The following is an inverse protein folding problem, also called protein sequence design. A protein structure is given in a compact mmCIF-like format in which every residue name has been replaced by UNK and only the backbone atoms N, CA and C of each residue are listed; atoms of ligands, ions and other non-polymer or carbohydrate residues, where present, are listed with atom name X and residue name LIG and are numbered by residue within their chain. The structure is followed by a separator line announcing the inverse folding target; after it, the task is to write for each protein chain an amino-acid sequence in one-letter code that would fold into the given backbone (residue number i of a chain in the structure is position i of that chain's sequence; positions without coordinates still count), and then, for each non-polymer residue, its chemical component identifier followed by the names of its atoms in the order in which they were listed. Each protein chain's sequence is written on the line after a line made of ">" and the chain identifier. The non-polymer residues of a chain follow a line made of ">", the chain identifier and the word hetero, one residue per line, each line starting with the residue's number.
data_IF_101660395078
#
_entry.id   IF_101660395078
#
_cell.length_a   1.000
_cell.length_b   1.000
_cell.length_c   1.000
_cell.angle_alpha   90.00
_cell.angle_beta   90.00
_cell.angle_gamma   90.00
#
_symmetry.space_group_name_H-M   'P 1'
#
loop_
_entity.id
_entity.type
_entity.pdbx_description
1 polymer ?
#
# COMPACT_ATOMS: atom_id res chain seq x y z
N UNK A 1 -15.47 40.53 31.75
CA UNK A 1 -13.94 41.00 30.17
C UNK A 1 -12.94 39.80 30.60
N UNK A 2 -12.68 39.25 31.42
CA UNK A 2 -12.46 37.86 31.34
C UNK A 2 -13.00 36.59 31.23
N UNK A 3 -14.25 36.29 31.23
CA UNK A 3 -14.98 35.36 30.95
C UNK A 3 -15.37 35.36 29.23
N UNK A 4 -15.27 36.21 28.61
CA UNK A 4 -15.70 36.73 27.47
C UNK A 4 -14.16 36.70 26.40
N UNK A 5 -13.05 36.60 27.04
CA UNK A 5 -11.63 36.40 26.37
C UNK A 5 -11.42 34.73 26.49
N UNK A 6 -11.73 34.17 27.63
CA UNK A 6 -11.70 32.94 27.58
C UNK A 6 -12.66 32.10 26.44
N UNK A 7 -13.95 32.73 26.35
CA UNK A 7 -14.92 32.67 25.52
C UNK A 7 -14.38 32.48 24.35
N UNK A 8 -13.95 33.73 23.86
CA UNK A 8 -13.22 34.13 22.58
C UNK A 8 -12.29 33.27 22.20
N UNK A 9 -11.13 32.44 22.99
CA UNK A 9 -10.16 32.13 23.26
C UNK A 9 -10.34 30.18 22.84
N UNK A 10 -11.89 30.31 23.24
CA UNK A 10 -12.26 28.57 23.00
C UNK A 10 -13.28 28.86 21.39
N UNK A 11 -13.19 29.79 21.17
CA UNK A 11 -14.32 30.13 19.82
C UNK A 11 -13.12 30.23 18.83
N UNK A 12 -11.76 30.12 18.81
CA UNK A 12 -10.67 30.08 18.26
C UNK A 12 -10.69 28.27 17.88
N UNK A 13 -11.43 28.06 16.28
CA UNK A 13 -11.84 26.89 15.91
C UNK A 13 -10.35 26.37 15.79
N UNK A 14 -10.12 24.95 16.31
CA UNK A 14 -9.48 23.79 16.31
C UNK A 14 -9.40 23.31 14.89
N UNK A 15 -8.34 24.54 13.95
CA UNK A 15 -8.79 23.97 12.61
C UNK A 15 -8.06 22.65 11.98
N UNK A 16 -8.51 21.98 11.92
CA UNK A 16 -8.11 20.49 11.42
C UNK A 16 -7.22 20.94 9.95
N UNK A 17 -6.55 20.04 10.07
CA UNK A 17 -5.50 19.89 8.96
C UNK A 17 -5.24 19.07 8.43
N UNK A 18 -5.89 18.24 7.38
CA UNK A 18 -6.06 17.03 6.44
C UNK A 18 -4.77 16.95 6.39
N UNK A 19 -4.21 15.31 7.03
CA UNK A 19 -2.96 14.50 6.13
C UNK A 19 -3.04 13.40 5.46
N UNK A 20 -2.97 13.78 4.56
CA UNK A 20 -3.00 12.64 3.32
C UNK A 20 -2.07 11.13 3.60
N UNK A 21 -3.13 10.21 3.65
CA UNK A 21 -1.92 8.50 3.52
C UNK A 21 -2.77 7.70 2.44
N UNK A 22 -2.13 7.38 2.03
CA UNK A 22 -2.19 5.92 1.05
C UNK A 22 -2.43 4.92 0.92
N UNK A 23 -2.82 3.83 0.67
CA UNK A 23 -2.96 2.24 0.81
C UNK A 23 -3.47 1.91 -0.95
N UNK A 24 -2.16 1.30 -1.08
CA UNK A 24 -2.63 0.77 -2.83
C UNK A 24 -1.86 -0.86 -2.77
N UNK A 25 -3.15 -1.16 -3.23
CA UNK A 25 -2.78 -2.70 -3.90
C UNK A 25 -1.33 -3.18 -4.51
N UNK A 26 -1.05 -3.99 -5.19
CA UNK A 26 0.04 -3.91 -6.12
C UNK A 26 -0.10 -4.86 -7.19
N UNK A 27 -0.44 -5.51 -7.37
CA UNK A 27 -0.98 -6.07 -9.03
C UNK A 27 -2.18 -4.97 -9.47
N UNK A 28 -1.92 -5.16 -10.25
CA UNK A 28 -2.60 -4.87 -11.61
C UNK A 28 -2.85 -2.81 -11.12
N UNK A 29 -3.03 -2.32 -10.19
CA UNK A 29 -3.14 -1.53 -9.49
C UNK A 29 -1.56 -0.59 -9.86
N UNK A 30 -0.61 -0.76 -8.97
CA UNK A 30 0.77 -0.05 -9.15
C UNK A 30 1.00 -0.46 -10.58
N UNK A 31 1.12 -1.74 -10.95
CA UNK A 31 2.25 -2.44 -11.97
C UNK A 31 1.58 -3.64 -12.32
N UNK A 32 1.66 -4.47 -13.75
CA UNK A 32 1.22 -5.32 -13.99
C UNK A 32 1.83 -6.53 -14.54
N UNK A 33 2.25 -7.35 -13.39
CA UNK A 33 3.21 -7.89 -13.11
C UNK A 33 3.28 -9.34 -13.83
N UNK A 34 4.49 -10.00 -13.69
CA UNK A 34 4.57 -11.13 -15.29
C UNK A 34 4.27 -12.22 -14.32
N UNK A 35 3.51 -12.10 -13.25
CA UNK A 35 3.14 -13.65 -12.21
C UNK A 35 2.02 -14.19 -12.88
N UNK A 36 2.06 -15.16 -12.81
CA UNK A 36 0.80 -16.36 -13.22
C UNK A 36 0.44 -17.30 -11.65
N UNK A 37 -0.26 -17.83 -12.14
CA UNK A 37 -1.70 -18.13 -11.54
C UNK A 37 -1.95 -19.81 -11.97
N UNK A 38 -1.44 -20.65 -11.64
CA UNK A 38 -1.16 -22.20 -12.77
C UNK A 38 -2.41 -22.77 -12.62
N UNK A 39 -3.04 -23.13 -13.79
CA UNK A 39 -4.02 -23.92 -13.82
C UNK A 39 -4.26 -24.83 -14.56
N UNK A 40 -4.85 -26.30 -14.37
CA UNK A 40 -4.97 -27.57 -15.30
C UNK A 40 -5.99 -27.66 -16.71
N UNK A 41 -5.27 -27.92 -17.64
CA UNK A 41 -6.52 -28.04 -18.69
C UNK A 41 -7.05 -29.50 -18.80
N UNK A 42 -7.65 -29.72 -19.58
CA UNK A 42 -8.55 -30.93 -19.75
C UNK A 42 -7.40 -32.33 -20.21
N UNK A 43 -5.81 -32.07 -20.47
CA UNK A 43 -4.99 -32.53 -20.72
C UNK A 43 -3.96 -33.07 -19.26
N UNK A 44 -4.80 -32.10 -18.83
CA UNK A 44 -3.89 -32.45 -17.49
C UNK A 44 -2.34 -31.76 -17.48
N UNK A 45 -2.07 -30.47 -18.40
CA UNK A 45 -1.06 -29.27 -19.03
C UNK A 45 -1.29 -28.60 -17.79
N UNK A 46 -0.20 -28.11 -17.81
CA UNK A 46 -0.20 -27.09 -16.95
C UNK A 46 -0.45 -25.26 -17.44
N UNK A 47 -1.20 -24.57 -17.58
CA UNK A 47 -1.67 -23.39 -17.99
C UNK A 47 -1.82 -22.39 -16.92
N UNK A 48 -0.91 -21.39 -17.49
CA UNK A 48 -0.35 -20.03 -16.79
C UNK A 48 -1.39 -18.99 -16.87
N UNK A 49 -1.98 -18.31 -15.90
CA UNK A 49 -3.21 -17.39 -16.34
C UNK A 49 -2.47 -16.18 -15.55
N UNK A 50 -2.91 -15.08 -16.12
CA UNK A 50 -2.83 -13.63 -15.62
C UNK A 50 -3.73 -13.10 -14.04
N UNK A 51 -3.35 -12.28 -13.51
CA UNK A 51 -4.58 -11.72 -12.48
C UNK A 51 -5.26 -11.07 -12.47
N UNK A 52 -4.93 -10.23 -13.65
CA UNK A 52 -6.39 -9.89 -14.09
C UNK A 52 -7.38 -10.71 -15.33
N UNK A 53 -6.95 -11.77 -15.35
CA UNK A 53 -7.89 -12.60 -16.50
C UNK A 53 -8.36 -13.53 -15.21
N UNK A 54 -7.63 -13.79 -14.23
CA UNK A 54 -7.97 -14.55 -12.75
C UNK A 54 -8.96 -13.64 -12.05
N UNK A 55 -9.11 -12.57 -12.14
CA UNK A 55 -9.87 -11.82 -11.44
C UNK A 55 -11.18 -12.23 -12.00
N UNK A 56 -11.29 -12.57 -13.42
CA UNK A 56 -12.30 -12.92 -13.62
C UNK A 56 -13.17 -14.39 -14.20
N UNK A 57 -12.62 -15.05 -13.95
CA UNK A 57 -12.37 -16.47 -14.40
C UNK A 57 -12.66 -17.23 -12.67
N UNK A 58 -11.96 -16.92 -11.93
CA UNK A 58 -11.88 -17.30 -10.69
C UNK A 58 -12.84 -18.21 -10.03
N UNK A 59 -14.12 -17.34 -10.55
CA UNK A 59 -15.32 -18.09 -9.88
C UNK A 59 -15.94 -19.74 -10.59
N UNK A 60 -15.42 -20.00 -11.31
CA UNK A 60 -15.60 -20.90 -12.63
C UNK A 60 -14.93 -22.28 -12.11
N UNK A 61 -13.49 -21.78 -11.80
CA UNK A 61 -12.30 -22.74 -11.84
C UNK A 61 -12.33 -24.31 -10.55
N UNK A 62 -12.15 -25.63 -11.40
CA UNK A 62 -12.46 -26.30 -10.51
C UNK A 62 -14.31 -26.46 -10.18
N UNK A 63 -15.33 -25.59 -10.85
CA UNK A 63 -16.68 -25.64 -10.83
C UNK A 63 -17.24 -26.47 -12.12
N UNK A 64 -16.57 -25.90 -13.57
CA UNK A 64 -17.01 -25.68 -15.18
C UNK A 64 -16.42 -25.41 -15.48
N UNK A 65 -15.83 -26.44 -16.61
CA UNK A 65 -14.72 -25.79 -17.55
C UNK A 65 -15.08 -24.60 -18.39
N UNK A 66 -14.22 -24.29 -18.35
CA UNK A 66 -14.36 -22.73 -19.58
C UNK A 66 -12.92 -22.52 -20.94
N UNK A 67 -12.91 -21.82 -21.63
CA UNK A 67 -12.08 -21.94 -22.31
C UNK A 67 -11.18 -20.56 -22.20
N UNK A 68 -9.80 -21.05 -22.42
CA UNK A 68 -8.67 -19.77 -22.05
C UNK A 68 -7.39 -19.89 -22.95
N UNK A 69 -7.58 -19.10 -23.76
CA UNK A 69 -6.00 -19.09 -24.63
C UNK A 69 -6.28 -20.27 -25.54
N UNK A 70 -7.40 -21.16 -25.93
CA UNK A 70 -7.36 -22.35 -26.95
C UNK A 70 -7.51 -23.53 -25.65
N UNK A 71 -7.12 -23.56 -24.56
CA UNK A 71 -7.09 -24.17 -23.39
C UNK A 71 -8.66 -24.94 -22.33
N UNK A 72 -9.29 -25.68 -22.52
CA UNK A 72 -10.26 -25.76 -21.46
C UNK A 72 -9.70 -25.91 -20.31
N UNK A 73 -9.71 -25.11 -19.54
CA UNK A 73 -9.48 -24.94 -18.30
C UNK A 73 -10.48 -25.97 -17.21
N UNK A 74 -10.04 -26.61 -16.52
CA UNK A 74 -10.89 -27.70 -15.64
C UNK A 74 -10.74 -27.64 -14.55
N UNK A 75 -9.51 -27.22 -13.47
CA UNK A 75 -8.90 -27.07 -12.04
C UNK A 75 -7.86 -26.20 -11.56
N UNK A 76 -7.46 -26.11 -10.36
CA UNK A 76 -6.14 -25.74 -10.56
C UNK A 76 -5.03 -26.68 -10.27
N UNK A 77 -3.83 -25.96 -10.48
CA UNK A 77 -2.62 -27.12 -10.79
C UNK A 77 -2.24 -27.37 -9.28
N UNK A 78 -1.09 -27.96 -9.00
CA UNK A 78 -0.53 -28.23 -7.73
C UNK A 78 0.20 -27.00 -7.53
N UNK A 79 -0.53 -26.38 -6.12
CA UNK A 79 0.24 -25.14 -5.91
C UNK A 79 0.25 -23.87 -6.83
N UNK A 80 -0.89 -23.28 -7.23
CA UNK A 80 -1.13 -22.90 -8.49
C UNK A 80 -0.71 -21.32 -7.83
N UNK A 81 -0.59 -21.15 -6.76
CA UNK A 81 -0.22 -19.38 -6.39
C UNK A 81 1.08 -19.59 -5.66
N UNK A 82 2.25 -20.78 -6.33
CA UNK A 82 3.37 -20.82 -5.87
C UNK A 82 4.17 -19.20 -6.45
N UNK A 83 4.11 -18.52 -7.30
CA UNK A 83 4.35 -17.20 -7.73
C UNK A 83 4.14 -16.25 -6.48
N UNK A 84 3.38 -16.49 -5.95
CA UNK A 84 3.17 -15.49 -4.71
C UNK A 84 3.40 -15.45 -3.47
N UNK A 85 4.10 -16.31 -3.35
CA UNK A 85 4.78 -17.34 -1.94
C UNK A 85 6.16 -16.86 -1.53
N UNK A 86 6.72 -17.09 -0.61
CA UNK A 86 8.13 -16.89 -0.15
C UNK A 86 8.67 -17.02 -1.16
N UNK A 87 8.88 -18.41 -1.45
CA UNK A 87 9.53 -19.34 -2.35
C UNK A 87 9.91 -18.10 -3.87
N UNK A 88 8.79 -17.61 -4.12
CA UNK A 88 9.10 -16.60 -5.09
C UNK A 88 9.58 -14.67 -5.26
N UNK A 89 10.32 -14.33 -3.89
CA UNK A 89 10.74 -13.51 -3.41
C UNK A 89 11.53 -12.86 -4.31
N UNK A 90 12.73 -13.89 -4.75
CA UNK A 90 13.46 -13.25 -5.70
C UNK A 90 13.16 -13.10 -7.33
N UNK A 91 12.30 -13.89 -7.68
CA UNK A 91 11.51 -13.69 -9.18
C UNK A 91 10.43 -12.82 -8.99
N UNK A 92 9.91 -11.86 -7.80
CA UNK A 92 9.20 -10.84 -7.53
C UNK A 92 9.92 -9.94 -7.52
N UNK A 93 11.26 -9.79 -7.05
CA UNK A 93 12.09 -8.70 -6.92
C UNK A 93 12.88 -8.51 -8.45
N UNK A 94 13.02 -9.39 -8.95
CA UNK A 94 13.43 -9.57 -10.50
C UNK A 94 12.54 -9.04 -11.35
N UNK A 95 10.90 -9.22 -11.20
CA UNK A 95 10.16 -9.00 -12.74
C UNK A 95 9.43 -7.72 -11.64
N UNK A 96 9.35 -6.98 -11.02
CA UNK A 96 9.59 -5.48 -10.29
C UNK A 96 10.00 -4.59 -11.26
N UNK A 97 11.14 -5.10 -11.72
CA UNK A 97 12.15 -3.99 -12.58
C UNK A 97 11.57 -3.99 -13.99
N UNK A 98 11.20 -5.00 -14.68
CA UNK A 98 10.60 -5.35 -15.75
C UNK A 98 9.18 -5.22 -16.00
N UNK A 99 8.11 -5.52 -14.90
CA UNK A 99 6.66 -5.10 -15.28
C UNK A 99 6.32 -3.75 -15.53
N UNK A 100 5.55 -3.72 -16.04
CA UNK A 100 4.95 -2.40 -16.58
C UNK A 100 4.17 -1.58 -15.62
N UNK A 101 4.45 -0.42 -15.99
CA UNK A 101 3.72 0.22 -14.98
C UNK A 101 1.99 0.50 -15.23
N UNK A 102 1.05 0.65 -13.98
CA UNK A 102 0.07 0.75 -14.48
C UNK A 102 -0.29 2.67 -14.30
N UNK A 103 0.15 3.30 -15.75
CA UNK A 103 0.16 4.59 -15.37
C UNK A 103 -1.33 5.54 -15.39
N UNK A 104 -2.55 4.44 -15.82
CA UNK A 104 -3.89 5.23 -15.75
C UNK A 104 -4.35 4.76 -14.51
N UNK A 105 -3.86 4.34 -13.22
CA UNK A 105 -4.51 4.03 -12.14
C UNK A 105 -3.72 4.87 -11.36
N UNK A 106 -3.44 4.14 -10.24
CA UNK A 106 -2.75 4.18 -8.87
C UNK A 106 -1.12 5.43 -9.09
N UNK A 107 -0.58 4.43 -10.12
CA UNK A 107 0.79 4.73 -9.85
C UNK A 107 1.20 6.25 -10.05
N UNK A 108 0.69 7.21 -10.61
CA UNK A 108 1.00 8.67 -10.27
C UNK A 108 0.78 8.96 -8.88
N UNK A 109 -0.48 9.07 -8.00
CA UNK A 109 -0.56 8.92 -6.50
C UNK A 109 0.74 8.32 -6.05
N UNK A 110 0.99 7.15 -6.46
CA UNK A 110 2.15 6.26 -5.74
C UNK A 110 3.49 7.39 -5.63
N UNK A 111 4.05 7.94 -6.89
CA UNK A 111 4.86 8.62 -7.30
C UNK A 111 4.68 10.11 -6.36
N UNK A 112 3.58 10.61 -6.53
CA UNK A 112 3.42 11.52 -5.62
C UNK A 112 3.82 11.26 -4.05
N UNK A 113 3.36 10.39 -3.12
CA UNK A 113 3.03 10.04 -2.26
C UNK A 113 4.70 9.50 -1.43
N UNK A 114 5.38 9.11 -2.78
CA UNK A 114 7.16 8.66 -2.77
C UNK A 114 7.72 9.84 -2.45
N UNK A 115 7.37 10.73 -3.64
CA UNK A 115 8.89 11.75 -3.72
C UNK A 115 8.79 12.94 -2.65
N UNK A 116 7.06 13.23 -2.42
CA UNK A 116 6.52 14.08 -1.19
C UNK A 116 7.03 13.56 0.90
N UNK A 117 7.61 12.14 0.17
CA UNK A 117 8.20 11.58 1.36
C UNK A 117 6.34 11.19 2.49
N UNK A 118 5.70 10.98 2.12
CA UNK A 118 4.35 10.60 2.54
C UNK A 118 4.38 9.49 2.83
N UNK A 119 3.40 9.19 3.85
CA UNK A 119 3.55 7.64 4.54
C UNK A 119 2.42 6.96 3.73
N UNK A 120 2.38 5.72 3.40
CA UNK A 120 1.69 4.60 2.25
C UNK A 120 2.02 3.65 3.22
N UNK A 121 0.61 2.59 2.61
CA UNK A 121 1.06 1.27 2.45
C UNK A 121 0.71 0.36 1.25
N UNK A 122 1.20 -0.80 1.20
CA UNK A 122 1.02 -1.64 0.48
C UNK A 122 0.13 -2.56 1.06
N UNK A 123 -1.22 -2.93 0.38
CA UNK A 123 -2.08 -3.89 0.81
C UNK A 123 -2.50 -4.87 -0.35
N UNK A 124 -1.89 -6.16 -0.45
CA UNK A 124 -1.83 -6.77 -1.81
C UNK A 124 -2.27 -8.52 -1.24
N UNK A 125 -2.83 -9.46 -2.20
CA UNK A 125 -3.34 -10.40 -1.90
C UNK A 125 -1.68 -11.71 -1.81
N UNK A 126 -0.76 -10.95 -2.26
CA UNK A 126 0.43 -11.91 -1.93
C UNK A 126 0.72 -12.15 -0.91
N UNK A 127 1.58 -13.60 -0.96
CA UNK A 127 1.90 -14.15 0.18
C UNK A 127 3.67 -13.87 0.48
N UNK A 128 4.31 -12.66 0.24
CA UNK A 128 5.88 -12.51 -0.08
C UNK A 128 6.10 -12.34 1.85
N UNK A 129 7.04 -12.12 1.74
CA UNK A 129 7.28 -11.12 2.96
C UNK A 129 6.78 -10.17 3.17
N UNK A 130 7.22 -9.47 3.99
CA UNK A 130 6.63 -7.84 3.79
C UNK A 130 7.64 -7.33 3.29
N UNK A 131 9.02 -7.50 4.17
CA UNK A 131 10.61 -7.37 4.08
C UNK A 131 10.76 -7.38 2.44
N UNK A 132 9.88 -7.89 1.66
CA UNK A 132 9.97 -8.36 0.23
C UNK A 132 9.07 -7.32 -0.57
N UNK A 133 8.24 -6.92 -0.30
CA UNK A 133 7.92 -6.06 -0.53
C UNK A 133 8.07 -4.74 -0.11
N UNK A 134 8.43 -4.12 0.72
CA UNK A 134 9.54 -2.96 0.83
C UNK A 134 10.85 -2.69 -0.06
N UNK A 135 11.48 -4.20 0.00
CA UNK A 135 12.45 -4.19 -1.02
C UNK A 135 12.14 -4.04 -2.63
N UNK A 136 11.14 -4.38 -2.64
CA UNK A 136 10.55 -4.02 -4.22
C UNK A 136 10.51 -2.66 -4.45
N UNK A 137 9.86 -1.69 -3.10
CA UNK A 137 9.18 -0.56 -3.62
C UNK A 137 11.07 0.27 -3.43
N UNK A 138 11.89 -0.12 -2.45
CA UNK A 138 13.15 -0.02 -2.47
C UNK A 138 13.98 0.47 -4.11
N UNK A 139 13.85 -0.78 -4.92
CA UNK A 139 14.28 -1.24 -6.55
C UNK A 139 13.65 0.13 -6.95
N UNK A 140 12.47 0.12 -6.69
CA UNK A 140 11.66 1.55 -7.72
C UNK A 140 12.61 2.88 -7.37
N UNK A 141 12.85 2.86 -6.23
CA UNK A 141 13.72 4.59 -5.71
C UNK A 141 14.58 4.53 -6.14
N UNK A 142 15.19 3.49 -5.71
CA UNK A 142 16.84 3.64 -6.26
C UNK A 142 17.06 3.57 -7.81
N UNK A 143 16.16 3.42 -8.59
CA UNK A 143 16.19 2.99 -10.03
C UNK A 143 15.49 4.81 -10.59
N UNK A 144 14.72 5.20 -9.83
CA UNK A 144 14.06 6.57 -10.21
C UNK A 144 13.04 6.07 -11.41
N UNK A 145 12.56 5.45 -10.59
CA UNK A 145 11.35 4.43 -11.95
C UNK A 145 10.09 5.22 -12.27
N UNK A 146 9.70 5.49 -13.61
CA UNK A 146 8.51 5.89 -13.55
C UNK A 146 7.88 6.80 -12.56
N UNK A 147 9.24 8.32 -12.87
CA UNK A 147 8.37 9.31 -12.13
C UNK A 147 9.09 9.18 -11.04
N UNK A 148 9.49 8.30 -10.17
CA UNK A 148 10.10 8.58 -8.59
C UNK A 148 11.17 9.25 -8.81
N UNK A 149 11.89 10.50 -7.79
CA UNK A 149 12.62 10.64 -8.07
C UNK A 149 13.24 10.48 -6.25
N UNK A 150 14.34 10.07 -6.43
CA UNK A 150 15.03 9.37 -5.11
C UNK A 150 15.88 10.60 -4.63
N UNK A 151 15.92 12.04 -5.02
CA UNK A 151 16.28 13.06 -4.74
C UNK A 151 15.69 14.20 -4.34
N UNK A 152 14.33 14.41 -4.93
CA UNK A 152 12.99 14.75 -4.27
C UNK A 152 12.66 14.35 -2.68
N UNK A 153 12.84 12.89 -2.78
CA UNK A 153 12.32 11.52 -1.44
C UNK A 153 13.64 12.60 -0.90
N UNK A 154 14.37 12.23 -0.94
CA UNK A 154 15.69 12.75 0.06
C UNK A 154 15.68 14.37 0.75
N UNK A 155 15.32 15.09 -0.36
CA UNK A 155 15.05 16.26 0.23
C UNK A 155 13.51 16.78 1.69
N UNK A 156 12.66 16.07 0.44
CA UNK A 156 11.39 16.31 1.53
C UNK A 156 11.73 15.64 3.17
N UNK A 157 12.85 14.36 2.70
CA UNK A 157 12.80 13.73 4.57
C UNK A 157 13.61 14.54 5.17
N UNK A 158 14.87 15.39 4.46
CA UNK A 158 16.11 15.98 5.19
C UNK A 158 15.36 17.21 5.91
N UNK A 159 14.17 17.71 4.59
CA UNK A 159 13.48 19.21 5.43
C UNK A 159 12.58 19.13 6.55
N UNK A 160 11.72 17.70 6.35
CA UNK A 160 10.73 16.76 7.59
C UNK A 160 11.52 16.62 9.03
N UNK A 161 13.58 16.00 9.07
CA UNK A 161 14.14 16.43 9.77
C UNK A 161 14.54 17.73 10.38
N UNK A 162 14.67 18.26 9.65
CA UNK A 162 14.79 19.99 10.42
C UNK A 162 13.88 20.41 10.49
N UNK A 163 12.78 20.20 10.23
CA UNK A 163 11.57 20.82 11.00
C UNK A 163 11.54 20.10 12.46
N UNK A 164 11.28 19.08 12.35
CA UNK A 164 11.58 18.41 14.38
C UNK A 164 12.36 18.91 14.80
N UNK A 165 13.45 19.55 14.18
CA UNK A 165 14.80 19.89 15.04
C UNK A 165 15.43 18.91 15.13
N UNK A 166 15.57 17.77 14.00
CA UNK A 166 16.54 16.91 14.06
C UNK A 166 17.54 16.72 12.91
N UNK A 167 19.19 16.52 13.22
CA UNK A 167 20.02 16.17 11.78
C UNK A 167 19.48 15.41 10.88
N UNK A 168 19.41 15.84 9.63
CA UNK A 168 18.92 14.66 8.46
C UNK A 168 20.44 13.98 8.52
N UNK A 169 20.48 12.18 8.55
CA UNK A 169 21.76 11.27 7.97
C UNK A 169 21.81 11.53 6.50
N UNK A 170 22.38 10.84 5.68
CA UNK A 170 23.04 10.59 4.77
C UNK A 170 21.35 9.90 3.91
N UNK A 171 21.22 10.23 2.26
CA UNK A 171 20.20 9.90 1.55
C UNK A 171 20.07 8.50 1.68
N UNK A 172 20.83 7.36 1.73
CA UNK A 172 20.39 5.96 2.22
C UNK A 172 19.55 5.22 3.44
N UNK A 173 20.71 6.25 4.42
CA UNK A 173 19.83 5.90 5.81
C UNK A 173 18.55 6.64 5.96
N UNK A 174 18.14 7.86 5.34
CA UNK A 174 16.97 7.95 5.71
C UNK A 174 16.28 7.48 4.76
N UNK A 175 16.33 7.25 2.98
CA UNK A 175 15.63 6.63 2.90
C UNK A 175 14.91 5.14 2.93
N UNK A 176 16.03 4.78 3.87
CA UNK A 176 15.63 3.07 4.49
C UNK A 176 14.57 3.38 5.91
N UNK A 177 15.02 4.24 6.63
CA UNK A 177 14.06 4.52 7.65
C UNK A 177 12.94 5.02 7.13
N UNK A 178 12.51 5.56 6.19
CA UNK A 178 11.13 6.20 5.69
C UNK A 178 10.64 4.94 4.70
N UNK A 179 11.31 3.77 4.32
CA UNK A 179 10.64 2.75 3.94
C UNK A 179 10.34 1.85 4.96
N UNK A 180 11.02 1.51 6.56
CA UNK A 180 10.32 1.21 7.25
C UNK A 180 9.26 1.94 8.13
N UNK A 181 9.01 2.86 8.34
CA UNK A 181 8.08 3.91 8.91
C UNK A 181 6.26 3.33 7.88
N UNK A 182 6.87 2.69 6.66
CA UNK A 182 4.92 2.53 5.87
C UNK A 182 4.72 1.12 6.16
N UNK A 183 3.89 0.59 5.60
CA UNK A 183 3.76 -0.58 6.25
C UNK A 183 3.28 -1.56 4.71
N UNK A 184 3.12 -2.30 4.44
CA UNK A 184 3.37 -3.53 3.78
C UNK A 184 2.14 -4.73 4.35
N UNK A 185 1.53 -5.01 3.90
CA UNK A 185 0.50 -6.12 4.20
C UNK A 185 0.41 -7.27 2.77
N UNK A 186 0.83 -7.97 3.05
CA UNK A 186 0.67 -9.41 1.82
C UNK A 186 -0.11 -10.50 2.80
N UNK A 187 -1.48 -10.23 2.56
CA UNK A 187 -2.52 -10.77 3.25
C UNK A 187 -2.80 -12.25 2.98
N UNK A 188 -1.93 -12.69 2.09
CA UNK A 188 -1.65 -14.26 2.44
C UNK A 188 -0.06 -14.69 2.71
N UNK A 189 0.12 -14.04 3.21
CA UNK A 189 1.44 -14.39 3.89
C UNK A 189 1.37 -15.23 5.17
N UNK A 190 1.98 -16.13 5.82
CA UNK A 190 1.93 -17.17 6.98
C UNK A 190 0.81 -17.68 7.19
N UNK A 191 1.16 -19.18 7.80
CA UNK A 191 0.17 -19.83 8.22
C UNK A 191 -0.75 -19.74 9.12
N UNK A 192 -2.06 -19.59 8.05
CA UNK A 192 -2.96 -19.42 8.91
C UNK A 192 -4.00 -17.99 8.38
N UNK A 193 -3.17 -17.65 6.98
CA UNK A 193 -4.03 -16.54 6.00
C UNK A 193 -5.49 -16.72 5.93
N UNK A 194 -5.80 -15.47 5.81
CA UNK A 194 -7.58 -15.80 5.41
C UNK A 194 -7.09 -16.53 4.18
N UNK A 195 -8.70 -17.06 4.22
CA UNK A 195 -9.10 -17.95 2.82
C UNK A 195 -9.65 -16.99 2.08
N UNK A 196 -9.97 -15.96 2.57
CA UNK A 196 -10.86 -14.78 1.94
C UNK A 196 -10.31 -13.28 1.64
N UNK A 197 -8.99 -13.29 0.61
CA UNK A 197 -8.21 -11.93 0.93
C UNK A 197 -9.21 -10.64 0.71
N UNK A 198 -10.30 -10.79 0.37
CA UNK A 198 -10.81 -9.13 0.44
C UNK A 198 -11.07 -8.73 2.34
N UNK A 199 -11.31 -10.09 2.87
CA UNK A 199 -11.49 -9.99 4.59
C UNK A 199 -10.25 -9.28 5.22
N UNK A 200 -9.23 -10.26 4.32
CA UNK A 200 -8.26 -9.67 4.50
C UNK A 200 -7.35 -8.38 4.51
N UNK A 201 -7.73 -7.80 3.13
CA UNK A 201 -7.60 -6.44 3.18
C UNK A 201 -8.09 -5.44 3.80
N UNK A 202 -9.54 -5.94 3.96
CA UNK A 202 -10.35 -4.87 5.03
C UNK A 202 -9.25 -4.52 6.60
N UNK A 203 -8.70 -6.19 7.03
CA UNK A 203 -7.82 -6.17 8.27
C UNK A 203 -6.89 -5.79 8.18
N UNK A 204 -6.20 -5.41 6.82
CA UNK A 204 -5.04 -4.68 6.60
C UNK A 204 -5.16 -3.08 6.88
N UNK A 205 -5.89 -2.73 6.40
CA UNK A 205 -6.74 -1.29 6.06
C UNK A 205 -7.40 -1.01 7.57
N UNK A 206 -7.82 -1.43 8.10
CA UNK A 206 -8.06 -1.34 9.39
C UNK A 206 -6.80 -0.92 10.64
N UNK A 207 -6.00 -1.95 10.36
CA UNK A 207 -4.71 -1.94 10.70
C UNK A 207 -3.70 -0.35 10.57
N UNK A 208 -3.49 -0.38 9.04
CA UNK A 208 -2.97 0.98 8.53
C UNK A 208 -3.69 2.10 9.19
N UNK A 209 -5.09 2.22 9.39
CA UNK A 209 -5.78 3.47 9.62
C UNK A 209 -5.68 3.78 11.36
N UNK A 210 -5.66 2.73 11.84
CA UNK A 210 -4.98 3.23 13.78
C UNK A 210 -3.32 3.18 13.69
N UNK A 211 -2.60 2.58 12.82
CA UNK A 211 -0.94 3.37 12.59
C UNK A 211 -0.96 4.60 12.54
N UNK A 212 -1.63 5.37 11.40
CA UNK A 212 -1.52 6.91 11.01
C UNK A 212 -2.11 7.38 11.92
N UNK A 213 -3.56 7.06 12.34
CA UNK A 213 -3.84 7.88 13.49
C UNK A 213 -2.99 7.88 14.92
N UNK A 214 -2.53 6.99 15.17
CA UNK A 214 -1.26 7.26 16.05
C UNK A 214 -0.22 7.85 15.69
N UNK A 215 0.14 7.96 14.32
CA UNK A 215 1.65 9.19 13.99
C UNK A 215 0.66 10.84 14.27
N UNK A 216 -0.55 10.75 13.96
CA UNK A 216 -0.90 12.43 13.92
C UNK A 216 -1.44 12.36 15.15
N UNK A 217 -1.99 11.56 16.27
CA UNK A 217 -1.79 12.00 17.92
C UNK A 217 -0.16 12.17 18.32
N UNK A 218 0.58 11.46 18.03
CA UNK A 218 2.17 11.84 18.41
C UNK A 218 2.49 13.23 17.89
N UNK A 219 1.92 13.42 16.63
CA UNK A 219 2.36 14.71 15.85
C UNK A 219 1.62 15.62 17.08
N UNK A 220 0.40 15.91 16.72
CA UNK A 220 -0.11 16.81 17.97
C UNK A 220 -0.17 17.05 19.20
N UNK A 221 0.38 15.59 19.96
CA UNK A 221 0.79 15.35 21.42
C UNK A 221 2.10 16.72 21.27
N UNK A 222 3.14 16.74 19.87
CA UNK A 222 4.49 17.24 20.24
C UNK A 222 4.48 19.00 19.75
N UNK A 223 3.28 19.41 19.21
CA UNK A 223 2.94 20.57 18.68
C UNK A 223 2.30 21.01 19.78
N UNK A 224 1.33 20.56 20.43
CA UNK A 224 0.90 21.19 21.77
C UNK A 224 2.24 21.35 22.64
N UNK A 225 3.06 21.07 23.13
CA UNK A 225 3.95 21.04 23.51
C UNK A 225 4.90 22.05 23.80
N UNK A 226 4.99 22.29 22.24
CA UNK A 226 6.10 23.33 21.66
C UNK A 226 4.92 24.68 21.46
N UNK A 227 3.51 24.87 21.77
CA UNK A 227 3.15 26.37 21.03
C UNK A 227 2.09 26.67 22.63
N UNK A 228 2.90 27.00 23.23
CA UNK A 228 1.56 27.30 24.45
C UNK A 228 0.79 28.48 24.41
N UNK A 229 0.79 28.92 23.16
CA UNK A 229 0.13 30.41 22.60
C UNK A 229 -0.58 30.51 21.58
N UNK A 230 -0.63 29.58 20.55
CA UNK A 230 -0.92 30.00 19.48
C UNK A 230 -2.19 28.89 18.83
N UNK A 231 -3.16 29.21 17.79
CA UNK A 231 -4.06 28.45 17.25
C UNK A 231 -3.67 26.72 16.92
N UNK A 232 -4.76 25.92 17.91
CA UNK A 232 -3.81 24.69 17.96
C UNK A 232 -4.55 24.01 16.63
N UNK A 233 -3.64 24.06 15.61
CA UNK A 233 -3.92 22.93 14.23
C UNK A 233 -3.61 21.48 15.01
N UNK A 234 -5.27 20.60 14.77
CA UNK A 234 -5.24 19.50 14.79
C UNK A 234 -5.07 18.40 12.88
N UNK A 235 -3.84 17.72 13.14
CA UNK A 235 -3.88 16.89 12.02
C UNK A 235 -4.26 15.50 12.31
N UNK A 236 -5.45 15.83 11.17
CA UNK A 236 -6.51 14.54 11.02
C UNK A 236 -5.83 13.70 10.11
N UNK A 237 -5.84 12.72 9.97
CA UNK A 237 -5.59 11.73 8.91
C UNK A 237 -6.48 11.39 8.16
N UNK A 238 -6.37 11.70 6.33
CA UNK A 238 -7.17 10.99 5.53
C UNK A 238 -6.77 10.08 4.42
N UNK A 239 -7.14 9.08 4.69
CA UNK A 239 -6.52 7.67 3.90
C UNK A 239 -7.61 7.21 2.64
N UNK A 240 -6.44 7.58 1.56
CA UNK A 240 -7.17 6.80 0.36
C UNK A 240 -6.80 5.39 0.05
N UNK A 241 -7.56 4.86 -0.37
CA UNK A 241 -6.86 3.26 -0.75
C UNK A 241 -7.61 3.45 -2.68
N UNK A 242 -6.68 2.30 -2.83
CA UNK A 242 -6.67 2.41 -4.25
C UNK A 242 -6.36 0.77 -4.56
N UNK A 243 -7.31 0.19 -5.39
CA UNK A 243 -7.63 -1.43 -5.95
C UNK A 243 -7.92 -1.38 -7.30
N UNK A 244 -7.37 -2.44 -7.98
CA UNK A 244 -7.75 -2.80 -9.33
C UNK A 244 -9.33 -3.12 -9.71
N UNK A 245 -9.55 -3.46 -8.50
CA UNK A 245 -10.77 -4.55 -7.91
C UNK A 245 -11.92 -3.77 -7.46
N UNK A 246 -13.12 -3.47 -8.10
CA UNK A 246 -14.03 -2.34 -7.52
C UNK A 246 -14.65 -3.51 -6.33
N UNK A 247 -14.95 -4.91 -6.22
CA UNK A 247 -15.13 -5.21 -5.06
C UNK A 247 -14.34 -5.04 -4.21
N UNK A 248 -13.08 -5.37 -3.93
CA UNK A 248 -12.22 -4.62 -2.70
C UNK A 248 -12.27 -3.42 -2.55
N UNK A 249 -12.36 -2.29 -3.50
CA UNK A 249 -12.92 -0.95 -3.12
C UNK A 249 -14.17 -0.97 -2.52
N UNK A 250 -15.41 -1.67 -2.87
CA UNK A 250 -16.64 -1.81 -2.50
C UNK A 250 -16.39 -2.09 -0.52
N UNK A 251 -15.68 -3.33 -0.38
CA UNK A 251 -15.70 -4.19 0.50
C UNK A 251 -14.74 -3.16 1.71
N UNK A 252 -14.05 -2.82 1.31
CA UNK A 252 -13.19 -1.94 2.22
C UNK A 252 -13.84 -0.25 2.78
N UNK A 253 -14.81 0.12 1.35
CA UNK A 253 -15.51 1.11 2.27
C UNK A 253 -16.57 1.03 2.88
N UNK A 254 -16.88 -0.32 2.85
CA UNK A 254 -18.08 -0.95 4.02
C UNK A 254 -17.59 -1.37 5.43
N UNK A 255 -16.21 -2.18 5.29
CA UNK A 255 -15.85 -2.25 6.54
C UNK A 255 -14.61 -1.59 7.17
N UNK A 256 -14.37 -0.68 6.88
CA UNK A 256 -13.38 0.66 8.10
C UNK A 256 -14.10 1.46 8.19
N UNK A 257 -14.88 1.13 9.22
CA UNK A 257 -15.81 1.95 9.80
C UNK A 257 -14.71 3.42 10.38
N UNK A 258 -15.58 4.60 10.25
CA UNK A 258 -15.05 5.67 10.92
C UNK A 258 -14.85 5.81 11.88
#
# INVERSE_FOLDING_TARGET
>A
MRNTIIKLLRELEEREIPMKYYAFDWDDNLMYMPTKIYLLDDDGDEVGMGTEDFAEYRTLIGKEPFEYNGFTIVDFAPEPFRDFKVDGDGKFLKDVMSAELANDAAWPDFVEAINNGSLFSIITARGHRPSTLMMGVKKLIDSNRGGIDSDMLYDSLKEMRINAGENPEDKETEIMKYLKMNRYYPVSYGEGSATNPEVAKIAAMNRFKQYVQGQAEKLNLRLSKKIENEIRNKFVPMIGFSDDDPRNIKAISKGVKD
#
